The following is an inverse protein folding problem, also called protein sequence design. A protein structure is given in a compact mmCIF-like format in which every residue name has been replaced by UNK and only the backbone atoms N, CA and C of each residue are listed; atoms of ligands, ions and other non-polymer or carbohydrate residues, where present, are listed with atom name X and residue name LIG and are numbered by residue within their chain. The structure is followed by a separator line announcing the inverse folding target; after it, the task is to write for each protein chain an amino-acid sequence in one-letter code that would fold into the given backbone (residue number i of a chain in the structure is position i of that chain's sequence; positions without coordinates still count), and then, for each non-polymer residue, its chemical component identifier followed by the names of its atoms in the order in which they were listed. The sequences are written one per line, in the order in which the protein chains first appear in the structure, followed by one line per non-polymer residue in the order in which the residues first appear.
data_IF_521250990617
#
_entry.id   IF_521250990617
#
_cell.length_a   1.000
_cell.length_b   1.000
_cell.length_c   1.000
_cell.angle_alpha   90.00
_cell.angle_beta   90.00
_cell.angle_gamma   90.00
#
_symmetry.space_group_name_H-M   'P 1'
#
loop_
_entity.id
_entity.type
_entity.pdbx_description
1 polymer ?
#
# COMPACT_ATOMS: atom_id res chain seq x y z
N UNK A 1 29.01 32.40 26.56
CA UNK A 1 29.11 33.27 25.16
C UNK A 1 30.77 32.65 24.85
N UNK A 2 31.49 32.95 23.65
CA UNK A 2 32.46 32.97 22.61
C UNK A 2 33.13 34.26 22.91
N UNK A 3 34.30 34.24 22.72
CA UNK A 3 35.58 35.48 22.78
C UNK A 3 35.38 35.78 21.23
N UNK A 4 35.70 37.31 20.88
CA UNK A 4 35.59 37.61 19.37
C UNK A 4 36.64 36.32 18.81
N UNK A 5 38.18 36.80 19.25
CA UNK A 5 38.74 35.43 18.76
C UNK A 5 38.12 34.20 18.11
N UNK A 6 37.15 33.17 19.11
CA UNK A 6 36.95 32.28 19.08
C UNK A 6 35.35 32.22 17.64
N UNK A 7 35.13 33.32 18.02
CA UNK A 7 34.14 33.81 16.48
C UNK A 7 34.41 33.99 15.54
N UNK A 8 36.15 34.27 14.93
CA UNK A 8 36.19 34.74 14.13
C UNK A 8 36.99 32.99 13.55
N UNK A 9 37.27 32.36 13.83
CA UNK A 9 38.14 30.83 13.70
C UNK A 9 36.84 29.59 13.65
N UNK A 10 35.97 29.87 14.68
CA UNK A 10 34.37 29.43 14.23
C UNK A 10 34.02 29.00 12.97
N UNK A 11 33.95 30.53 12.55
CA UNK A 11 33.08 30.46 11.17
C UNK A 11 31.78 30.26 10.95
N UNK A 12 31.09 29.43 10.04
CA UNK A 12 30.09 28.88 10.37
C UNK A 12 30.37 27.16 11.23
N UNK A 13 29.05 26.62 12.01
CA UNK A 13 29.20 25.59 12.68
C UNK A 13 28.60 24.82 12.88
N UNK A 14 27.96 23.26 13.07
CA UNK A 14 26.78 22.75 13.28
C UNK A 14 27.10 22.48 14.85
N UNK A 15 26.10 22.57 15.35
CA UNK A 15 26.24 22.61 17.28
C UNK A 15 24.98 21.61 17.35
N UNK A 16 24.80 20.76 18.17
CA UNK A 16 23.53 20.00 19.55
C UNK A 16 23.46 20.67 20.59
N UNK A 17 22.04 20.55 21.28
CA UNK A 17 21.99 20.83 22.25
C UNK A 17 21.71 19.30 23.35
N UNK A 18 22.25 19.16 24.66
CA UNK A 18 21.76 17.81 25.33
C UNK A 18 21.16 17.85 26.13
N UNK A 19 20.23 17.51 26.59
CA UNK A 19 19.68 17.50 28.46
C UNK A 19 20.70 16.48 29.43
N UNK A 20 21.54 17.58 30.24
CA UNK A 20 22.39 16.45 30.77
C UNK A 20 21.36 15.48 31.77
N UNK A 21 20.51 15.28 32.05
CA UNK A 21 19.42 14.59 32.95
C UNK A 21 19.48 13.20 32.56
N UNK A 22 19.20 12.85 31.01
CA UNK A 22 18.85 11.63 30.75
C UNK A 22 20.01 11.90 29.36
N UNK A 23 20.55 12.53 28.86
CA UNK A 23 21.91 12.63 27.99
C UNK A 23 21.52 12.34 26.58
N UNK A 24 20.60 12.77 26.81
CA UNK A 24 19.22 12.81 25.38
C UNK A 24 19.81 14.08 24.33
N UNK A 25 19.77 14.17 22.90
CA UNK A 25 20.10 15.37 22.00
C UNK A 25 18.57 15.35 21.95
N UNK A 26 18.37 16.51 21.95
CA UNK A 26 16.96 17.35 21.89
C UNK A 26 16.68 18.09 20.69
N UNK A 27 17.76 18.86 20.28
CA UNK A 27 18.09 19.76 19.37
C UNK A 27 19.60 19.93 18.29
N UNK A 28 19.13 20.50 17.22
CA UNK A 28 20.49 20.51 16.37
C UNK A 28 20.69 21.99 15.33
N UNK A 29 21.47 22.52 15.45
CA UNK A 29 21.52 23.49 14.54
C UNK A 29 22.55 23.91 14.15
N UNK A 30 22.80 25.13 12.82
CA UNK A 30 23.87 25.48 12.03
C UNK A 30 23.52 26.92 12.82
N UNK A 31 24.79 27.47 13.52
CA UNK A 31 25.32 29.20 14.23
C UNK A 31 26.42 29.40 13.60
N UNK A 32 26.56 30.65 13.63
CA UNK A 32 27.64 31.94 13.42
C UNK A 32 27.57 32.26 15.00
N UNK A 33 28.95 33.18 15.47
CA UNK A 33 28.77 33.97 16.48
C UNK A 33 28.64 33.18 17.89
N UNK A 34 27.34 34.03 18.60
CA UNK A 34 27.20 33.32 19.92
C UNK A 34 25.81 32.46 19.66
N UNK A 35 25.04 32.61 18.33
CA UNK A 35 24.04 31.58 18.57
C UNK A 35 23.50 30.23 18.94
N UNK A 36 24.46 29.40 19.03
CA UNK A 36 24.62 28.34 19.93
C UNK A 36 24.19 28.80 21.65
N UNK A 37 24.41 29.80 22.24
CA UNK A 37 23.74 30.17 23.33
C UNK A 37 22.42 30.48 23.49
N UNK A 38 22.19 31.54 22.39
CA UNK A 38 20.41 32.60 22.28
C UNK A 38 19.42 31.52 22.72
N UNK A 39 19.31 30.30 22.68
CA UNK A 39 18.30 29.66 22.40
C UNK A 39 18.09 29.10 24.33
N UNK A 40 19.07 29.44 24.99
CA UNK A 40 19.04 28.94 26.59
C UNK A 40 18.47 30.49 27.54
N UNK A 41 19.24 32.02 26.26
CA UNK A 41 19.02 33.21 26.84
C UNK A 41 16.99 34.05 26.26
N UNK A 42 16.63 33.22 25.22
CA UNK A 42 15.29 32.96 24.57
C UNK A 42 14.55 32.66 25.50
N UNK A 43 14.58 31.34 26.09
CA UNK A 43 13.38 30.78 26.98
C UNK A 43 13.71 31.48 27.89
N UNK A 44 14.21 32.01 29.00
CA UNK A 44 13.96 33.19 29.93
C UNK A 44 13.34 34.21 29.55
N UNK A 45 13.00 34.59 28.75
CA UNK A 45 13.00 35.99 28.24
C UNK A 45 11.56 36.24 27.36
N UNK A 46 11.08 34.88 26.87
CA UNK A 46 10.29 34.72 26.05
C UNK A 46 9.01 33.90 26.75
N UNK A 47 7.62 34.72 26.64
CA UNK A 47 6.03 33.54 26.76
C UNK A 47 5.60 32.64 25.89
N UNK A 48 6.55 32.50 24.82
CA UNK A 48 6.57 31.78 23.69
C UNK A 48 6.69 30.10 23.66
N UNK A 49 5.27 29.12 23.79
CA UNK A 49 5.91 28.06 23.79
C UNK A 49 6.35 27.39 22.31
N UNK A 50 7.30 26.30 22.71
CA UNK A 50 7.45 25.30 21.40
C UNK A 50 8.60 24.47 22.22
N UNK A 51 8.44 23.12 21.85
CA UNK A 51 8.46 21.98 22.16
C UNK A 51 10.31 22.19 23.16
N UNK A 52 10.67 22.82 21.96
CA UNK A 52 12.94 23.40 22.28
C UNK A 52 12.60 23.98 23.64
N UNK A 53 11.57 25.42 23.15
CA UNK A 53 12.14 26.08 24.42
C UNK A 53 11.26 25.87 25.87
N UNK A 54 10.15 24.64 25.94
CA UNK A 54 9.95 23.92 26.99
C UNK A 54 10.60 23.01 27.60
N UNK A 55 11.49 22.34 26.82
CA UNK A 55 12.44 21.22 27.42
C UNK A 55 13.60 21.94 28.06
N UNK A 56 14.33 23.25 27.57
CA UNK A 56 15.30 24.01 27.81
C UNK A 56 14.47 24.33 29.28
N UNK A 57 13.62 25.36 29.50
CA UNK A 57 12.98 25.53 30.50
C UNK A 57 12.64 24.25 31.42
N UNK A 58 12.54 23.33 31.25
CA UNK A 58 12.38 21.85 32.19
C UNK A 58 13.42 21.71 32.59
N UNK A 59 14.53 21.81 31.95
CA UNK A 59 16.27 21.56 32.35
C UNK A 59 16.64 22.54 33.63
N UNK A 60 16.27 23.78 33.20
CA UNK A 60 16.57 25.10 33.73
C UNK A 60 15.77 25.10 35.48
N UNK A 61 14.59 24.53 35.42
CA UNK A 61 13.87 24.40 36.48
C UNK A 61 14.74 23.32 37.22
N UNK A 62 14.97 22.77 36.67
CA UNK A 62 15.43 21.11 37.67
C UNK A 62 16.71 21.50 38.12
N UNK A 63 17.40 22.95 38.22
CA UNK A 63 18.65 23.26 38.15
C UNK A 63 19.65 22.92 37.73
N UNK A 64 19.66 22.44 36.62
CA UNK A 64 20.66 22.25 35.36
C UNK A 64 20.95 22.96 34.41
N UNK A 65 21.94 22.87 33.94
CA UNK A 65 22.44 23.89 32.25
C UNK A 65 22.26 22.59 31.20
N UNK A 66 21.33 23.30 30.73
CA UNK A 66 21.30 22.56 28.99
C UNK A 66 23.30 22.57 28.55
N UNK A 67 23.31 21.95 28.38
CA UNK A 67 24.88 21.03 27.40
C UNK A 67 24.83 21.73 26.18
N UNK A 68 26.01 21.91 25.82
CA UNK A 68 25.58 22.73 24.36
C UNK A 68 27.29 22.35 23.50
N UNK A 69 26.90 21.67 22.52
CA UNK A 69 28.49 20.96 21.90
C UNK A 69 28.18 21.19 20.35
N UNK A 70 29.58 21.95 19.94
CA UNK A 70 30.11 22.05 18.86
C UNK A 70 30.46 20.66 18.01
N UNK A 71 29.44 20.46 16.88
CA UNK A 71 29.92 18.93 16.56
C UNK A 71 30.64 19.36 15.20
N UNK A 72 30.88 20.41 14.65
CA UNK A 72 31.64 20.85 13.39
C UNK A 72 31.34 22.12 13.04
N UNK A 73 33.09 22.72 12.60
CA UNK A 73 33.09 24.12 12.57
C UNK A 73 34.30 24.41 11.50
N UNK A 74 34.02 25.73 11.75
CA UNK A 74 35.36 26.32 10.66
C UNK A 74 34.62 26.23 9.10
N UNK A 75 33.74 25.92 9.02
CA UNK A 75 32.27 25.69 7.91
C UNK A 75 32.46 26.82 7.08
N UNK A 76 31.91 26.79 6.08
CA UNK A 76 30.93 27.70 4.79
C UNK A 76 29.46 27.78 5.40
N UNK A 77 28.90 28.56 4.91
CA UNK A 77 27.43 28.41 5.11
C UNK A 77 26.60 27.23 4.32
N UNK A 78 27.00 26.82 3.09
CA UNK A 78 26.37 25.96 2.56
C UNK A 78 26.40 24.61 2.82
N UNK A 79 28.28 24.09 3.15
CA UNK A 79 28.55 23.16 4.08
C UNK A 79 28.07 22.94 5.71
N UNK A 80 27.77 23.80 6.08
CA UNK A 80 27.32 23.61 7.78
C UNK A 80 25.62 23.28 7.41
N UNK A 81 25.24 23.76 6.37
CA UNK A 81 23.98 23.85 6.06
C UNK A 81 22.86 22.24 5.55
N UNK A 82 24.25 21.40 4.68
CA UNK A 82 24.13 20.14 4.55
C UNK A 82 24.64 19.16 5.58
N UNK A 83 25.57 19.53 6.55
CA UNK A 83 25.87 18.71 7.74
C UNK A 83 24.90 19.11 8.86
N UNK A 84 24.38 20.03 8.57
CA UNK A 84 22.72 19.98 9.74
C UNK A 84 22.09 19.20 8.78
N UNK A 85 21.74 19.24 8.09
CA UNK A 85 20.34 18.60 7.18
C UNK A 85 20.93 16.84 7.69
N UNK A 86 21.73 16.60 7.03
CA UNK A 86 22.13 15.35 7.62
C UNK A 86 22.21 14.70 9.00
N UNK A 87 22.86 15.87 9.62
CA UNK A 87 22.72 15.32 11.15
C UNK A 87 20.96 15.18 11.67
N UNK A 88 20.26 16.29 11.11
CA UNK A 88 18.77 16.08 11.48
C UNK A 88 17.81 14.89 10.89
N UNK A 89 18.45 14.41 9.57
CA UNK A 89 17.83 13.33 9.09
C UNK A 89 18.50 11.66 9.95
N UNK A 90 19.58 11.75 10.12
CA UNK A 90 19.89 10.78 10.86
C UNK A 90 19.51 10.46 12.75
N UNK A 91 19.41 11.86 13.40
CA UNK A 91 19.00 11.69 14.26
C UNK A 91 17.50 11.48 14.76
N UNK A 92 16.90 11.98 13.53
CA UNK A 92 15.52 11.67 13.26
C UNK A 92 15.10 9.86 13.27
N UNK A 93 15.87 9.22 12.55
CA UNK A 93 15.94 7.64 12.42
C UNK A 93 15.65 7.27 13.79
N UNK A 94 16.41 7.52 14.98
CA UNK A 94 15.94 7.13 16.22
C UNK A 94 15.60 7.82 17.88
N UNK A 95 14.56 8.74 17.43
CA UNK A 95 13.39 8.90 17.90
C UNK A 95 11.95 8.39 18.29
N UNK A 96 12.01 7.18 18.43
CA UNK A 96 10.86 5.70 18.37
C UNK A 96 9.72 5.66 19.15
N UNK A 97 9.07 6.90 19.03
CA UNK A 97 7.40 7.14 19.38
C UNK A 97 7.05 8.25 18.72
N UNK A 98 6.60 8.48 17.46
CA UNK A 98 5.45 9.43 16.97
C UNK A 98 5.59 10.66 17.28
N UNK A 99 5.63 11.78 16.16
CA UNK A 99 4.84 12.63 16.21
C UNK A 99 5.13 13.80 15.88
N UNK A 100 6.23 14.19 15.09
CA UNK A 100 6.01 15.15 14.41
C UNK A 100 7.80 15.07 13.45
N UNK A 101 7.64 14.30 11.77
CA UNK A 101 8.53 14.62 11.28
C UNK A 101 9.15 16.23 10.52
N UNK A 102 10.39 16.18 10.83
CA UNK A 102 11.04 17.34 10.56
C UNK A 102 10.64 17.75 9.18
N UNK A 103 10.15 18.91 8.77
CA UNK A 103 10.39 19.84 7.31
C UNK A 103 11.86 19.09 6.80
N UNK A 104 11.95 19.09 5.65
CA UNK A 104 13.19 18.59 4.84
C UNK A 104 13.84 17.65 3.90
N UNK A 105 12.96 16.91 3.92
CA UNK A 105 13.15 15.91 2.93
C UNK A 105 14.18 16.55 1.79
N UNK A 106 15.56 17.27 1.52
CA UNK A 106 15.69 17.54 0.90
C UNK A 106 16.14 16.37 -1.23
N UNK A 107 16.23 16.80 -2.15
CA UNK A 107 16.47 15.65 -3.04
C UNK A 107 17.89 14.85 -2.53
N UNK A 108 18.68 15.17 -1.84
CA UNK A 108 19.94 15.02 -0.91
C UNK A 108 19.87 14.68 0.17
N UNK A 109 18.74 13.85 0.66
CA UNK A 109 18.50 13.75 2.24
C UNK A 109 17.92 11.74 2.11
N UNK A 110 18.44 11.35 3.65
CA UNK A 110 18.66 9.93 3.77
C UNK A 110 17.73 9.25 2.51
N UNK A 111 18.64 7.89 1.79
CA UNK A 111 17.71 7.19 0.73
C UNK A 111 18.23 5.94 0.83
N UNK A 112 17.52 4.98 0.47
CA UNK A 112 17.94 3.45 0.74
C UNK A 112 18.68 3.47 -0.56
N UNK A 113 19.49 2.04 -0.65
CA UNK A 113 20.69 2.01 -1.37
C UNK A 113 19.65 2.11 -2.93
N UNK A 114 18.81 1.27 -2.89
CA UNK A 114 17.84 0.78 -4.37
C UNK A 114 16.79 2.75 -4.64
N UNK A 115 16.54 3.57 -3.78
CA UNK A 115 16.24 4.38 -4.19
C UNK A 115 17.44 5.41 -4.57
N UNK A 116 18.80 5.39 -4.11
CA UNK A 116 19.91 5.94 -4.83
C UNK A 116 20.21 5.44 -6.30
N UNK A 117 20.00 3.91 -6.62
CA UNK A 117 20.24 3.15 -7.15
C UNK A 117 19.08 3.71 -8.26
N UNK A 118 18.27 3.90 -8.52
CA UNK A 118 17.19 4.14 -8.77
C UNK A 118 17.11 5.99 -9.17
N UNK A 119 17.95 6.73 -8.09
CA UNK A 119 17.89 7.85 -8.89
C UNK A 119 18.57 8.13 -9.56
N UNK A 120 19.88 7.40 -9.43
CA UNK A 120 21.07 7.83 -10.28
C UNK A 120 21.18 6.42 -12.35
N UNK A 121 20.83 5.86 -11.55
CA UNK A 121 20.52 4.45 -12.86
C UNK A 121 18.94 4.45 -13.70
N UNK A 122 17.94 5.30 -13.27
CA UNK A 122 16.79 4.94 -13.91
C UNK A 122 16.86 5.04 -15.19
N UNK A 123 16.46 4.61 -15.79
CA UNK A 123 16.42 4.22 -17.51
C UNK A 123 15.08 4.80 -17.39
N UNK A 124 14.35 5.79 -18.47
CA UNK A 124 13.67 6.77 -18.42
C UNK A 124 11.83 6.03 -18.81
N UNK A 125 11.06 6.42 -18.22
CA UNK A 125 9.98 5.84 -18.02
C UNK A 125 9.38 5.40 -19.50
N UNK A 126 9.80 4.32 -20.37
CA UNK A 126 9.12 4.03 -21.27
C UNK A 126 7.80 2.97 -21.74
N UNK A 127 6.62 2.74 -21.69
CA UNK A 127 5.77 1.97 -21.72
C UNK A 127 4.84 2.05 -22.74
N UNK A 128 4.21 1.01 -23.61
CA UNK A 128 3.15 1.51 -24.64
C UNK A 128 1.79 1.29 -23.89
N UNK A 129 1.93 0.12 -22.46
CA UNK A 129 0.40 0.34 -21.56
C UNK A 129 0.07 1.54 -21.37
N UNK A 130 -1.43 1.44 -21.09
CA UNK A 130 -2.68 2.64 -20.46
C UNK A 130 -2.33 3.35 -19.40
N UNK A 131 -1.51 3.71 -18.60
CA UNK A 131 -1.00 4.25 -17.38
C UNK A 131 -1.71 5.71 -16.94
N UNK A 132 -2.09 5.49 -15.70
CA UNK A 132 -2.04 7.47 -15.27
C UNK A 132 -1.25 7.30 -13.78
N UNK A 133 0.29 8.10 -14.14
CA UNK A 133 1.06 8.48 -13.32
C UNK A 133 0.23 9.34 -11.94
N UNK A 134 0.27 8.88 -10.90
CA UNK A 134 -0.34 9.68 -9.80
C UNK A 134 0.99 10.16 -8.85
N UNK A 135 0.93 11.73 -9.19
CA UNK A 135 2.24 12.29 -8.37
C UNK A 135 1.91 12.34 -6.42
N UNK A 136 2.63 12.01 -5.50
CA UNK A 136 1.88 11.93 -4.18
C UNK A 136 2.93 12.57 -3.40
N UNK A 137 3.66 13.54 -3.77
CA UNK A 137 4.57 14.09 -3.22
C UNK A 137 4.91 14.89 -1.81
N UNK A 138 3.01 15.06 -1.56
CA UNK A 138 2.92 15.57 -0.35
C UNK A 138 2.24 14.89 0.98
N UNK A 139 1.89 13.35 0.28
CA UNK A 139 1.71 12.18 0.86
C UNK A 139 2.60 11.22 1.29
N UNK A 140 3.65 10.94 0.45
CA UNK A 140 4.83 10.11 0.66
C UNK A 140 5.94 10.40 1.59
N UNK A 141 5.92 9.22 3.00
CA UNK A 141 7.18 9.51 3.43
C UNK A 141 7.61 8.00 3.74
N UNK A 142 9.12 8.22 3.83
CA UNK A 142 9.59 7.22 3.89
C UNK A 142 9.14 5.54 4.62
N UNK A 143 8.92 5.65 5.57
CA UNK A 143 8.38 4.87 6.62
C UNK A 143 6.81 4.29 6.22
N UNK A 144 6.33 4.71 4.67
CA UNK A 144 5.05 4.73 4.25
C UNK A 144 4.53 3.14 4.10
N UNK A 145 3.80 2.54 5.03
CA UNK A 145 3.37 1.30 4.42
C UNK A 145 2.84 0.72 3.24
N UNK A 146 3.14 -0.20 2.77
CA UNK A 146 1.93 -0.65 1.48
C UNK A 146 0.43 -0.40 1.36
N UNK A 147 0.06 -0.40 2.50
CA UNK A 147 -1.35 0.07 2.62
C UNK A 147 -1.59 1.78 2.54
N UNK A 148 -0.98 2.36 3.30
CA UNK A 148 -0.58 3.55 3.46
C UNK A 148 -0.61 4.67 1.81
N UNK A 149 0.76 3.64 1.04
CA UNK A 149 1.27 4.00 -0.05
C UNK A 149 0.38 3.95 -1.26
N UNK A 150 -0.76 2.92 -1.07
CA UNK A 150 -1.93 2.51 -1.67
C UNK A 150 -3.09 3.58 -1.54
N UNK A 151 -3.32 3.64 -0.23
CA UNK A 151 -4.23 5.06 0.44
C UNK A 151 -4.20 6.31 -0.35
N UNK A 152 -2.60 6.65 -0.17
CA UNK A 152 -1.88 7.82 -0.72
C UNK A 152 -2.37 8.23 -2.20
N UNK A 153 -2.30 6.72 -2.87
CA UNK A 153 -2.00 6.74 -4.47
C UNK A 153 -3.79 7.13 -5.38
N UNK A 154 -4.44 5.80 -4.21
CA UNK A 154 -5.87 5.63 -4.92
C UNK A 154 -7.14 6.70 -4.61
N UNK A 155 -6.75 7.69 -3.81
CA UNK A 155 -7.94 8.55 -3.80
C UNK A 155 -7.19 9.80 -3.62
N UNK A 156 -7.92 11.32 -3.15
CA UNK A 156 -8.86 11.15 -4.00
C UNK A 156 -8.59 12.63 -4.84
N UNK A 157 -8.70 12.04 -6.34
CA UNK A 157 -8.19 12.99 -7.65
C UNK A 157 -8.82 13.50 -8.24
N UNK A 158 -8.63 14.91 -9.10
CA UNK A 158 -9.13 15.84 -10.02
C UNK A 158 -8.37 15.30 -11.22
N UNK A 159 -9.35 14.03 -11.92
CA UNK A 159 -9.13 13.11 -12.84
C UNK A 159 -10.31 13.20 -13.90
N UNK A 160 -9.98 13.32 -15.09
CA UNK A 160 -11.23 13.45 -16.27
C UNK A 160 -11.63 11.95 -16.33
N UNK A 161 -12.59 11.89 -17.79
CA UNK A 161 -13.07 10.76 -18.42
C UNK A 161 -11.45 9.46 -19.04
N UNK A 162 -10.77 10.37 -19.05
CA UNK A 162 -9.82 9.19 -19.73
C UNK A 162 -8.55 8.12 -18.95
N UNK A 163 -9.53 8.49 -17.79
CA UNK A 163 -9.08 7.82 -16.72
C UNK A 163 -9.49 6.39 -16.99
N UNK A 164 -10.77 6.25 -17.61
CA UNK A 164 -11.56 4.88 -17.71
C UNK A 164 -11.30 4.03 -18.76
N UNK A 165 -9.86 4.64 -19.32
CA UNK A 165 -8.68 3.61 -20.38
C UNK A 165 -7.58 3.48 -19.50
N UNK A 166 -7.01 3.41 -18.78
CA UNK A 166 -5.92 3.42 -17.89
C UNK A 166 -6.17 2.50 -17.45
N UNK A 167 -5.67 1.39 -17.41
CA UNK A 167 -5.10 -0.05 -17.09
C UNK A 167 -4.67 0.31 -15.13
N UNK A 168 -3.62 0.44 -15.94
CA UNK A 168 -2.46 1.17 -14.29
C UNK A 168 -2.51 2.49 -13.85
N UNK A 169 -2.54 2.50 -12.42
CA UNK A 169 -2.32 3.72 -11.72
C UNK A 169 -0.80 3.17 -11.21
N UNK A 170 0.38 4.48 -11.15
CA UNK A 170 1.72 3.89 -11.43
C UNK A 170 2.23 5.54 -10.29
N UNK A 171 2.47 5.08 -8.96
CA UNK A 171 2.77 6.08 -8.10
C UNK A 171 3.83 6.46 -8.33
N UNK A 172 3.90 7.56 -8.07
CA UNK A 172 4.78 8.36 -8.09
C UNK A 172 5.68 9.51 -6.94
N UNK A 173 6.67 9.91 -7.17
CA UNK A 173 7.67 10.84 -5.73
C UNK A 173 8.71 11.17 -6.25
N UNK A 174 8.54 12.34 -6.47
CA UNK A 174 9.86 12.55 -7.09
C UNK A 174 10.42 12.63 -8.47
N UNK A 175 9.61 12.23 -9.06
CA UNK A 175 10.58 11.70 -10.30
C UNK A 175 10.50 10.52 -10.64
N UNK A 176 10.25 9.62 -10.09
CA UNK A 176 10.59 8.06 -9.93
C UNK A 176 9.44 7.92 -10.07
N UNK A 177 8.90 6.39 -10.90
CA UNK A 177 7.71 5.35 -9.95
C UNK A 177 8.33 4.64 -9.45
N UNK A 178 7.23 4.60 -8.12
CA UNK A 178 7.48 3.69 -6.75
C UNK A 178 6.55 2.34 -6.52
N UNK A 179 5.64 2.39 -6.76
CA UNK A 179 4.88 1.52 -7.16
C UNK A 179 3.22 1.25 -8.42
N UNK A 180 2.91 -0.13 -8.70
CA UNK A 180 2.45 0.06 -9.74
C UNK A 180 0.95 -0.63 -9.51
N UNK A 181 -0.25 -0.42 -9.48
CA UNK A 181 -1.51 -0.79 -9.03
C UNK A 181 -2.13 -1.08 -10.74
N UNK A 182 -2.81 -2.33 -10.49
CA UNK A 182 -3.84 -2.61 -11.33
C UNK A 182 -5.61 -1.84 -11.12
N UNK A 183 -5.90 -1.02 -11.70
CA UNK A 183 -7.10 -0.68 -11.97
C UNK A 183 -8.61 -1.94 -11.96
N UNK A 184 -9.41 -1.94 -11.05
CA UNK A 184 -10.28 -2.27 -11.29
C UNK A 184 -11.62 -1.91 -11.26
N UNK A 185 -11.70 -0.72 -10.74
CA UNK A 185 -12.78 0.04 -10.72
C UNK A 185 -12.68 1.55 -9.99
N UNK A 186 -13.21 2.35 -11.10
CA UNK A 186 -13.15 3.95 -10.78
C UNK A 186 -14.49 4.34 -9.86
N UNK A 187 -14.39 5.26 -8.49
CA UNK A 187 -15.53 5.57 -7.74
C UNK A 187 -15.39 7.32 -7.61
N UNK A 188 -16.80 7.68 -7.84
CA UNK A 188 -16.74 9.10 -7.23
C UNK A 188 -16.70 9.36 -6.13
N UNK A 189 -15.22 10.54 -5.26
CA UNK A 189 -15.64 10.37 -3.90
C UNK A 189 -16.12 12.74 -4.00
N UNK A 190 -16.81 12.52 -3.31
CA UNK A 190 -17.17 13.95 -2.88
C UNK A 190 -16.28 14.77 -1.72
N UNK A 191 -15.30 16.25 -1.84
CA UNK A 191 -14.90 16.31 -1.37
C UNK A 191 -15.28 18.08 -1.21
N UNK A 192 -16.04 18.47 -0.30
CA UNK A 192 -15.99 19.60 -0.36
C UNK A 192 -17.14 20.06 -1.20
N UNK A 193 -18.33 19.37 -2.05
CA UNK A 193 -18.48 19.68 -3.14
C UNK A 193 -17.81 19.32 -4.50
N UNK A 194 -16.48 19.48 -4.45
CA UNK A 194 -16.33 18.80 -5.39
C UNK A 194 -16.07 17.75 -5.79
N UNK A 195 -16.89 17.14 -7.18
CA UNK A 195 -16.46 15.49 -7.61
C UNK A 195 -14.93 15.26 -7.82
N UNK A 196 -14.51 14.39 -6.86
CA UNK A 196 -12.87 14.01 -7.12
C UNK A 196 -13.32 12.15 -7.28
N UNK A 197 -12.10 12.11 -7.66
CA UNK A 197 -12.24 10.13 -7.89
C UNK A 197 -11.05 9.54 -7.27
N UNK A 198 -11.55 8.18 -6.94
CA UNK A 198 -10.74 7.61 -6.49
C UNK A 198 -10.59 5.94 -7.62
N UNK A 199 -10.00 5.24 -7.40
CA UNK A 199 -9.95 3.76 -7.86
C UNK A 199 -9.80 2.30 -6.86
N UNK A 200 -10.50 1.40 -6.92
CA UNK A 200 -10.31 0.29 -6.60
C UNK A 200 -9.09 -0.73 -7.38
N UNK A 201 -8.01 -0.70 -6.86
CA UNK A 201 -7.26 -1.66 -7.74
C UNK A 201 -5.99 -2.04 -6.30
N UNK A 202 -5.51 -3.81 -7.07
CA UNK A 202 -4.35 -4.37 -6.47
C UNK A 202 -3.14 -3.74 -7.08
N UNK A 203 -2.06 -4.27 -5.99
CA UNK A 203 -0.87 -4.56 -6.73
C UNK A 203 -0.65 -5.27 -8.40
N UNK A 204 -0.16 -4.69 -9.32
CA UNK A 204 0.08 -5.23 -10.14
C UNK A 204 0.98 -6.52 -10.76
N UNK A 205 0.88 -7.67 -11.39
CA UNK A 205 1.74 -8.71 -11.26
C UNK A 205 3.50 -8.13 -11.67
N UNK A 206 4.17 -9.09 -11.43
CA UNK A 206 5.83 -9.35 -11.01
C UNK A 206 6.36 -7.85 -11.87
N UNK A 207 6.29 -8.67 -13.18
CA UNK A 207 6.29 -8.54 -14.91
C UNK A 207 6.12 -7.10 -14.63
N UNK A 208 4.81 -6.12 -14.67
CA UNK A 208 4.71 -5.05 -15.27
C UNK A 208 5.34 -3.81 -13.78
N UNK A 209 5.73 -4.22 -12.76
CA UNK A 209 6.17 -3.83 -11.34
C UNK A 209 7.26 -3.50 -12.14
N UNK A 210 8.13 -4.76 -12.31
CA UNK A 210 9.44 -4.77 -12.90
C UNK A 210 9.86 -4.12 -13.81
N UNK A 211 8.56 -3.71 -15.03
CA UNK A 211 9.07 -3.14 -16.06
C UNK A 211 8.61 -1.24 -15.57
N UNK A 212 7.97 -1.37 -15.23
CA UNK A 212 7.28 0.39 -14.44
C UNK A 212 7.75 0.99 -13.16
N UNK A 213 7.85 -0.08 -12.20
CA UNK A 213 8.88 0.84 -10.71
C UNK A 213 10.05 1.23 -11.20
N UNK A 214 10.78 2.28 -10.57
CA UNK A 214 11.65 2.98 -10.01
C UNK A 214 12.17 3.33 -11.19
N UNK A 215 11.00 3.98 -12.33
CA UNK A 215 11.58 5.00 -13.16
C UNK A 215 11.42 6.04 -13.39
N UNK A 216 12.20 7.20 -14.38
CA UNK A 216 12.20 8.15 -14.17
C UNK A 216 11.14 9.01 -15.37
N UNK A 217 10.65 9.53 -14.72
CA UNK A 217 9.27 10.39 -15.35
C UNK A 217 9.88 12.21 -15.79
N UNK A 218 11.14 12.45 -16.21
CA UNK A 218 11.72 13.38 -16.26
C UNK A 218 11.00 14.00 -17.90
N UNK A 219 10.97 12.88 -18.70
CA UNK A 219 10.29 13.27 -19.66
C UNK A 219 8.87 13.68 -19.81
N UNK A 220 8.19 13.10 -19.12
CA UNK A 220 6.86 13.17 -18.91
C UNK A 220 6.29 14.11 -18.59
N UNK A 221 6.78 15.17 -17.85
CA UNK A 221 6.48 16.25 -17.41
C UNK A 221 7.21 17.39 -17.17
N UNK A 222 7.02 18.21 -17.92
CA UNK A 222 7.32 19.73 -18.19
C UNK A 222 7.66 20.24 -17.27
N UNK A 223 8.43 21.27 -17.04
CA UNK A 223 8.46 22.23 -15.70
C UNK A 223 7.34 23.00 -15.58
N UNK A 224 7.10 22.73 -14.20
CA UNK A 224 6.15 23.92 -14.05
C UNK A 224 4.26 22.99 -13.80
N UNK A 225 3.94 21.76 -14.51
CA UNK A 225 3.20 21.29 -14.43
C UNK A 225 2.54 20.84 -12.97
N UNK A 226 1.17 21.60 -12.51
CA UNK A 226 0.78 21.71 -11.68
C UNK A 226 -0.30 20.55 -11.23
N UNK A 227 -0.49 20.19 -12.20
CA UNK A 227 -1.79 18.86 -11.94
C UNK A 227 -0.31 17.44 -12.23
N UNK A 228 -1.10 16.76 -10.47
CA UNK A 228 -0.38 15.63 -9.91
C UNK A 228 -0.76 14.37 -11.07
N UNK A 229 -1.59 14.16 -11.69
CA UNK A 229 -2.21 13.21 -12.72
C UNK A 229 -1.34 13.40 -13.98
N UNK A 230 -1.24 12.37 -14.95
CA UNK A 230 -0.47 12.07 -16.31
C UNK A 230 -0.83 10.80 -16.80
N UNK A 231 -1.69 11.35 -17.68
CA UNK A 231 -2.11 10.04 -18.64
C UNK A 231 -0.67 9.56 -19.95
N UNK A 232 -0.42 8.29 -19.69
CA UNK A 232 0.19 8.48 -20.84
C UNK A 232 -0.64 6.58 -21.32
N UNK A 233 -0.42 6.55 -23.18
CA UNK A 233 -1.09 5.72 -24.26
C UNK A 233 -3.34 5.70 -23.88
N UNK A 234 -3.55 6.57 -23.05
CA UNK A 234 -4.83 6.62 -23.02
C UNK A 234 -5.57 6.81 -24.19
N UNK A 235 -5.01 7.22 -25.36
CA UNK A 235 -5.92 8.24 -25.89
C UNK A 235 -6.80 7.59 -27.40
N UNK A 236 -6.52 6.63 -27.68
CA UNK A 236 -7.28 5.67 -28.35
C UNK A 236 -8.85 5.34 -27.91
N UNK A 237 -9.82 5.08 -28.29
CA UNK A 237 -10.75 4.53 -28.13
C UNK A 237 -10.50 2.73 -28.01
N UNK A 238 -11.41 2.02 -27.44
CA UNK A 238 -11.19 0.46 -27.12
C UNK A 238 -11.66 0.25 -28.70
N UNK A 239 -10.95 0.50 -29.56
CA UNK A 239 -10.77 -0.60 -30.82
C UNK A 239 -11.45 -1.81 -30.53
N UNK A 240 -12.65 -2.14 -31.41
CA UNK A 240 -13.38 -3.17 -31.41
C UNK A 240 -12.54 -3.50 -32.78
N UNK A 241 -11.54 -4.07 -32.86
CA UNK A 241 -10.86 -5.07 -33.96
C UNK A 241 -11.89 -6.40 -33.82
N UNK A 242 -13.09 -6.60 -34.65
CA UNK A 242 -13.37 -7.72 -35.47
C UNK A 242 -12.50 -8.05 -36.17
N UNK A 243 -11.45 -9.36 -36.39
CA UNK A 243 -10.68 -9.95 -36.79
C UNK A 243 -11.04 -11.69 -36.64
N UNK A 244 -11.11 -12.37 -37.39
CA UNK A 244 -11.60 -13.50 -37.44
C UNK A 244 -10.36 -14.35 -36.51
N UNK A 245 -10.60 -15.61 -35.91
CA UNK A 245 -9.62 -16.43 -34.78
C UNK A 245 -8.39 -16.47 -35.88
N UNK A 246 -7.27 -16.21 -34.97
CA UNK A 246 -5.91 -16.96 -35.59
C UNK A 246 -5.70 -18.35 -34.79
N UNK A 247 -5.20 -19.54 -35.36
CA UNK A 247 -4.91 -20.27 -34.95
C UNK A 247 -3.30 -20.86 -34.12
N UNK A 248 -3.73 -21.70 -33.28
CA UNK A 248 -3.08 -21.89 -32.06
C UNK A 248 -1.08 -21.97 -32.53
N UNK A 249 -0.39 -21.36 -31.72
CA UNK A 249 1.13 -21.65 -31.65
C UNK A 249 1.32 -21.26 -29.71
N UNK A 250 1.43 -22.32 -29.37
CA UNK A 250 1.73 -22.36 -27.87
C UNK A 250 2.56 -21.66 -27.13
N UNK A 251 2.08 -21.14 -26.19
CA UNK A 251 2.95 -20.38 -25.21
C UNK A 251 2.88 -21.04 -24.08
N UNK A 252 3.05 -21.63 -22.80
CA UNK A 252 2.66 -22.56 -22.17
C UNK A 252 1.58 -22.11 -20.99
N UNK A 253 0.13 -22.63 -21.26
CA UNK A 253 -0.29 -21.75 -19.90
C UNK A 253 -0.35 -21.96 -18.63
N UNK A 254 -0.30 -21.51 -17.43
CA UNK A 254 -0.94 -21.73 -15.83
C UNK A 254 -2.02 -22.65 -16.37
N UNK A 255 -2.62 -23.84 -16.56
CA UNK A 255 -3.54 -24.55 -17.07
C UNK A 255 -4.82 -23.98 -16.46
N UNK A 256 -5.93 -23.72 -17.45
CA UNK A 256 -7.09 -23.47 -16.97
C UNK A 256 -7.67 -25.00 -16.43
N UNK A 257 -6.89 -26.09 -16.86
CA UNK A 257 -7.01 -27.28 -16.42
C UNK A 257 -6.57 -28.03 -15.61
N UNK A 258 -6.48 -27.15 -14.75
CA UNK A 258 -5.99 -27.51 -13.23
C UNK A 258 -7.06 -27.50 -11.98
N UNK A 259 -7.60 -26.40 -12.56
CA UNK A 259 -9.12 -26.75 -11.53
C UNK A 259 -9.88 -27.35 -11.75
N UNK A 260 -9.69 -28.60 -11.51
CA UNK A 260 -10.83 -29.88 -11.82
C UNK A 260 -11.57 -30.24 -10.54
N UNK A 261 -11.75 -29.77 -9.06
CA UNK A 261 -12.10 -30.04 -8.24
C UNK A 261 -13.03 -29.39 -7.59
N UNK A 262 -14.29 -29.84 -7.01
CA UNK A 262 -15.78 -29.42 -6.49
C UNK A 262 -15.58 -29.44 -4.50
N UNK A 263 -15.39 -28.39 -4.25
CA UNK A 263 -15.25 -28.58 -3.03
C UNK A 263 -17.06 -28.43 -2.14
N UNK A 264 -16.93 -29.70 -1.58
CA UNK A 264 -18.36 -29.81 -0.88
C UNK A 264 -18.27 -29.62 0.68
N UNK A 265 -19.12 -28.59 1.14
CA UNK A 265 -18.81 -28.06 3.12
C UNK A 265 -20.57 -28.28 3.24
N UNK A 266 -19.92 -28.65 4.79
CA UNK A 266 -21.34 -28.55 5.01
C UNK A 266 -21.70 -27.08 6.02
N UNK A 267 -22.49 -26.40 5.47
CA UNK A 267 -22.96 -25.33 6.32
C UNK A 267 -24.08 -25.66 6.81
N UNK A 268 -24.35 -26.14 6.97
CA UNK A 268 -25.61 -26.37 8.71
C UNK A 268 -25.54 -25.08 9.54
N UNK A 269 -24.77 -25.26 10.41
CA UNK A 269 -24.37 -24.22 10.97
C UNK A 269 -23.57 -22.65 10.52
N UNK A 270 -22.92 -23.27 9.76
CA UNK A 270 -22.23 -21.74 8.84
C UNK A 270 -23.26 -20.92 8.00
N UNK A 271 -24.50 -21.28 7.58
CA UNK A 271 -25.44 -20.79 6.98
C UNK A 271 -26.29 -19.96 7.65
N UNK A 272 -26.52 -20.67 9.27
CA UNK A 272 -27.57 -20.03 10.34
C UNK A 272 -26.90 -18.63 10.84
N UNK A 273 -25.29 -18.74 10.89
CA UNK A 273 -24.93 -17.66 11.54
C UNK A 273 -23.92 -16.35 10.18
N UNK A 274 -24.14 -16.94 9.07
CA UNK A 274 -23.32 -15.97 7.97
C UNK A 274 -24.16 -15.92 6.89
N UNK A 275 -25.50 -16.75 6.64
CA UNK A 275 -26.49 -17.18 5.27
C UNK A 275 -25.27 -17.91 4.18
N UNK A 276 -26.10 -18.53 3.36
CA UNK A 276 -25.81 -19.09 2.66
C UNK A 276 -24.46 -19.46 2.09
N UNK A 277 -24.52 -18.07 1.09
CA UNK A 277 -22.90 -17.82 0.42
C UNK A 277 -21.96 -17.82 1.44
N UNK A 278 -21.83 -16.70 2.07
CA UNK A 278 -20.49 -16.79 3.15
C UNK A 278 -20.56 -17.73 4.31
N UNK A 279 -21.59 -18.61 4.53
CA UNK A 279 -21.84 -19.99 5.09
C UNK A 279 -20.77 -21.31 3.78
N UNK A 280 -20.84 -21.31 2.93
CA UNK A 280 -20.29 -21.94 2.11
C UNK A 280 -18.77 -21.78 1.71
N UNK A 281 -18.56 -19.83 1.18
CA UNK A 281 -17.05 -19.76 0.71
C UNK A 281 -16.16 -19.43 1.72
N UNK A 282 -16.37 -19.82 3.17
CA UNK A 282 -15.53 -19.48 4.16
C UNK A 282 -14.50 -20.12 4.50
N UNK A 283 -13.76 -19.68 5.47
CA UNK A 283 -12.26 -20.48 5.63
C UNK A 283 -12.11 -21.77 6.39
N UNK A 284 -12.48 -22.71 4.87
CA UNK A 284 -11.67 -23.97 4.64
C UNK A 284 -10.46 -24.55 5.02
N UNK A 285 -10.23 -25.26 5.56
CA UNK A 285 -8.57 -26.22 5.49
C UNK A 285 -8.29 -27.18 4.23
N UNK A 286 -8.47 -26.17 3.40
CA UNK A 286 -7.77 -27.02 2.28
C UNK A 286 -6.70 -27.17 1.58
N UNK A 287 -5.70 -26.82 2.42
CA UNK A 287 -3.92 -27.26 1.93
C UNK A 287 -4.07 -26.84 0.44
N UNK A 288 -2.82 -27.54 -0.42
CA UNK A 288 -2.66 -27.46 -1.36
C UNK A 288 -3.89 -28.04 -2.54
N UNK A 289 -4.81 -28.55 -2.18
CA UNK A 289 -5.81 -28.37 -2.93
C UNK A 289 -6.73 -27.03 -3.32
N UNK A 290 -6.62 -26.58 -2.72
CA UNK A 290 -7.08 -24.88 -2.77
C UNK A 290 -7.16 -24.38 -4.13
N UNK A 291 -5.84 -24.43 -4.87
CA UNK A 291 -5.79 -24.14 -6.14
C UNK A 291 -6.64 -24.54 -7.08
N UNK A 292 -6.86 -25.79 -7.16
CA UNK A 292 -7.72 -26.96 -7.95
C UNK A 292 -8.79 -26.55 -7.92
N UNK A 293 -9.69 -25.96 -6.84
CA UNK A 293 -11.45 -25.61 -6.50
C UNK A 293 -11.71 -24.68 -7.75
N UNK A 294 -12.54 -25.37 -8.80
CA UNK A 294 -13.59 -24.87 -9.62
C UNK A 294 -14.76 -23.92 -9.30
N UNK A 295 -15.14 -24.80 -7.81
CA UNK A 295 -16.97 -24.55 -7.57
C UNK A 295 -16.13 -24.81 -5.65
N UNK A 296 -17.31 -24.25 -4.98
CA UNK A 296 -17.59 -24.45 -3.90
C UNK A 296 -19.44 -24.86 -3.84
N UNK A 297 -19.49 -26.21 -3.30
CA UNK A 297 -21.12 -26.51 -3.21
C UNK A 297 -21.08 -26.84 -1.67
N UNK A 298 -22.25 -25.80 -1.03
CA UNK A 298 -22.41 -25.92 0.16
C UNK A 298 -23.67 -26.87 0.43
N UNK A 299 -23.77 -27.47 1.19
CA UNK A 299 -24.75 -28.83 1.57
C UNK A 299 -25.49 -28.77 2.87
N UNK A 300 -26.48 -28.98 3.28
CA UNK A 300 -27.54 -29.31 3.98
C UNK A 300 -27.85 -30.73 4.12
N UNK A 301 -28.23 -31.10 5.55
CA UNK A 301 -28.50 -32.45 5.58
C UNK A 301 -28.32 -33.43 4.18
N UNK A 302 -27.01 -33.13 3.56
CA UNK A 302 -26.69 -33.47 2.23
C UNK A 302 -27.31 -33.05 0.84
N UNK A 303 -28.19 -32.64 0.93
CA UNK A 303 -28.80 -31.59 -0.04
C UNK A 303 -27.80 -30.39 -0.23
N UNK A 304 -27.79 -30.45 -1.57
CA UNK A 304 -27.39 -28.83 -2.18
C UNK A 304 -28.16 -27.44 -1.94
N UNK A 305 -27.31 -26.74 -1.09
CA UNK A 305 -28.37 -25.73 -0.74
C UNK A 305 -27.66 -24.38 -1.32
N UNK A 306 -26.53 -24.49 -1.54
CA UNK A 306 -25.65 -23.25 -2.25
C UNK A 306 -24.68 -23.84 -3.34
N UNK A 307 -24.50 -23.23 -4.53
CA UNK A 307 -23.48 -23.58 -5.44
C UNK A 307 -22.75 -21.95 -5.77
N UNK A 308 -21.40 -22.25 -5.58
CA UNK A 308 -20.17 -21.13 -6.25
C UNK A 308 -19.84 -21.54 -7.00
N UNK A 309 -19.98 -20.74 -8.00
CA UNK A 309 -18.73 -21.79 -9.67
C UNK A 309 -18.07 -20.44 -10.10
N UNK A 310 -16.81 -20.91 -10.51
CA UNK A 310 -15.82 -19.95 -10.80
C UNK A 310 -14.80 -19.83 -9.83
N UNK A 311 -14.72 -19.87 -8.50
CA UNK A 311 -14.06 -19.26 -7.19
C UNK A 311 -12.75 -19.63 -7.58
N UNK A 312 -11.63 -18.45 -6.80
CA UNK A 312 -10.64 -18.78 -6.83
C UNK A 312 -10.11 -18.61 -4.79
N UNK A 313 -9.80 -19.56 -4.44
CA UNK A 313 -9.17 -19.52 -2.95
C UNK A 313 -8.31 -18.67 -2.43
N UNK A 314 -8.19 -18.06 -1.78
CA UNK A 314 -7.19 -16.96 -1.13
C UNK A 314 -7.41 -17.62 0.01
N UNK A 315 -6.29 -17.06 1.23
CA UNK A 315 -6.07 -17.50 2.42
C UNK A 315 -7.15 -16.20 3.45
N UNK A 316 -7.92 -16.78 3.86
CA UNK A 316 -8.62 -16.10 4.79
C UNK A 316 -8.01 -15.04 5.74
N UNK A 317 -7.99 -13.44 5.85
CA UNK A 317 -7.80 -12.81 6.74
C UNK A 317 -8.97 -11.67 6.68
N UNK A 318 -8.91 -10.99 7.89
CA UNK A 318 -9.63 -9.97 8.06
C UNK A 318 -10.39 -9.41 6.60
N UNK A 319 -9.89 -8.58 5.88
CA UNK A 319 -10.18 -8.03 4.68
C UNK A 319 -11.06 -9.19 3.30
N UNK A 320 -10.72 -10.18 3.31
CA UNK A 320 -11.02 -11.51 2.37
C UNK A 320 -12.30 -11.85 2.96
N UNK A 321 -12.71 -12.35 4.56
CA UNK A 321 -13.52 -13.41 4.86
C UNK A 321 -13.79 -12.37 5.92
N UNK A 322 -14.82 -11.36 5.89
CA UNK A 322 -15.65 -10.75 7.04
C UNK A 322 -15.97 -11.48 8.52
N UNK A 323 -16.14 -12.93 8.43
CA UNK A 323 -16.31 -13.74 9.35
C UNK A 323 -14.62 -14.28 9.91
N UNK A 324 -13.57 -13.63 9.44
CA UNK A 324 -12.20 -14.27 10.07
C UNK A 324 -12.27 -13.87 11.36
N UNK A 325 -11.75 -15.02 12.13
CA UNK A 325 -11.39 -15.14 13.44
C UNK A 325 -10.29 -15.87 13.76
N UNK A 326 -9.41 -15.78 14.88
CA UNK A 326 -7.94 -16.68 15.02
C UNK A 326 -7.94 -18.08 15.08
N UNK A 327 -9.30 -18.46 14.61
CA UNK A 327 -9.28 -20.25 13.93
C UNK A 327 -9.58 -20.06 13.01
N UNK A 328 -9.45 -19.40 11.92
CA UNK A 328 -9.39 -19.19 10.52
C UNK A 328 -8.15 -19.29 9.91
N UNK A 329 -6.78 -18.95 10.78
CA UNK A 329 -5.39 -18.97 10.39
C UNK A 329 -5.23 -19.84 9.57
N UNK A 330 -4.54 -19.51 8.00
CA UNK A 330 -4.42 -20.99 7.69
C UNK A 330 -4.82 -21.76 6.66
N UNK A 331 -6.50 -21.21 6.87
CA UNK A 331 -7.61 -21.56 5.98
C UNK A 331 -7.72 -20.44 4.52
N UNK A 332 -8.56 -21.54 3.94
CA UNK A 332 -8.65 -20.74 2.62
C UNK A 332 -10.07 -19.89 2.50
N UNK A 333 -10.60 -18.97 2.32
CA UNK A 333 -11.79 -18.32 1.38
C UNK A 333 -12.33 -18.65 -0.03
N UNK A 334 -13.15 -18.77 -0.38
CA UNK A 334 -13.67 -19.04 -2.06
C UNK A 334 -13.88 -17.76 -2.67
N UNK A 335 -13.27 -17.08 -3.32
CA UNK A 335 -13.64 -15.46 -3.82
C UNK A 335 -14.00 -15.41 -4.87
N UNK A 336 -14.32 -14.54 -5.84
CA UNK A 336 -15.45 -14.57 -6.87
C UNK A 336 -16.48 -15.35 -7.14
N UNK A 337 -17.06 -15.58 -8.12
CA UNK A 337 -17.85 -16.98 -8.87
C UNK A 337 -19.15 -16.38 -8.37
N UNK A 338 -19.82 -16.94 -9.37
CA UNK A 338 -21.73 -16.73 -9.63
C UNK A 338 -22.08 -17.69 -8.50
N UNK A 339 -22.70 -17.28 -6.98
CA UNK A 339 -23.11 -17.84 -6.59
C UNK A 339 -24.63 -18.22 -6.55
N UNK A 340 -25.55 -19.15 -6.78
CA UNK A 340 -26.99 -19.52 -6.44
C UNK A 340 -26.95 -20.21 -5.08
N UNK A 341 -28.07 -20.26 -4.89
CA UNK A 341 -28.66 -20.54 -3.67
C UNK A 341 -30.21 -21.04 -3.48
N UNK A 342 -30.59 -21.70 -2.74
CA UNK A 342 -32.00 -21.93 -2.51
C UNK A 342 -32.98 -20.80 -1.96
N UNK A 343 -32.36 -19.93 -1.33
CA UNK A 343 -33.63 -18.51 -1.93
C UNK A 343 -33.81 -18.03 -3.24
N UNK A 344 -32.72 -18.25 -4.72
CA UNK A 344 -33.23 -18.09 -5.53
C UNK A 344 -34.75 -18.89 -6.42
N UNK A 345 -35.69 -17.88 -6.77
CA UNK A 345 -36.92 -18.78 -7.31
C UNK A 345 -36.16 -19.66 -8.58
N UNK A 346 -35.31 -19.38 -9.43
CA UNK A 346 -34.88 -19.60 -10.45
C UNK A 346 -33.49 -20.47 -10.58
N UNK A 347 -33.42 -21.07 -9.18
CA UNK A 347 -32.17 -22.12 -8.27
C UNK A 347 -31.82 -23.25 -9.39
N UNK A 348 -32.77 -23.62 -9.58
CA UNK A 348 -32.82 -24.85 -10.91
C UNK A 348 -32.45 -24.91 -12.23
N UNK A 349 -33.05 -23.17 -12.76
CA UNK A 349 -32.70 -23.19 -13.85
C UNK A 349 -31.47 -22.35 -14.14
N UNK A 350 -30.97 -22.04 -13.41
CA UNK A 350 -29.25 -21.26 -13.38
C UNK A 350 -28.01 -22.56 -12.48
N UNK A 351 -28.60 -23.54 -12.05
CA UNK A 351 -27.77 -24.32 -11.30
C UNK A 351 -28.61 -25.99 -11.75
N UNK A 352 -28.11 -26.68 -12.11
CA UNK A 352 -28.76 -28.01 -12.28
C UNK A 352 -28.54 -29.12 -11.48
N UNK A 353 -27.56 -28.65 -10.07
CA UNK A 353 -27.07 -29.51 -9.21
C UNK A 353 -28.00 -29.19 -7.65
N UNK A 354 -28.54 -27.84 -8.12
CA UNK A 354 -29.63 -27.27 -7.06
C UNK A 354 -30.46 -28.20 -6.21
N UNK A 355 -30.38 -28.31 -5.33
CA UNK A 355 -31.69 -29.23 -4.64
C UNK A 355 -31.13 -30.71 -4.63
N UNK A 356 -30.08 -31.39 -5.65
CA UNK A 356 -30.10 -32.53 -5.24
C UNK A 356 -29.18 -32.82 -4.24
N UNK A 357 -29.60 -34.44 -4.17
CA UNK A 357 -28.71 -34.92 -2.74
C UNK A 357 -27.65 -36.00 -3.52
N UNK A 358 -26.64 -35.39 -2.48
CA UNK A 358 -25.28 -36.09 -2.73
C UNK A 358 -24.80 -36.94 -1.28
N UNK A 359 -24.66 -38.52 -1.62
CA UNK A 359 -24.70 -39.41 -1.27
C UNK A 359 -23.62 -39.53 -0.42
N UNK A 360 -22.92 -40.61 0.68
CA UNK A 360 -21.85 -41.06 0.61
C UNK A 360 -20.90 -39.56 1.66
N UNK A 361 -21.55 -38.71 1.89
CA UNK A 361 -20.78 -37.44 2.61
C UNK A 361 -20.22 -37.96 4.24
N UNK A 362 -19.27 -37.98 4.60
CA UNK A 362 -18.82 -37.77 5.80
C UNK A 362 -18.53 -36.74 6.99
N UNK A 363 -17.81 -36.91 7.87
CA UNK A 363 -17.51 -35.79 8.56
C UNK A 363 -17.01 -34.80 7.63
N UNK A 364 -16.71 -33.29 7.67
CA UNK A 364 -15.72 -32.16 7.15
C UNK A 364 -16.06 -32.30 5.75
N UNK A 365 -15.01 -31.55 5.06
CA UNK A 365 -15.45 -30.71 3.32
C UNK A 365 -14.89 -31.89 2.38
N UNK A 366 -15.45 -32.03 1.04
CA UNK A 366 -14.49 -33.24 0.33
C UNK A 366 -14.48 -32.10 -0.75
N UNK A 367 -13.57 -32.97 -1.58
CA UNK A 367 -13.21 -32.88 -2.62
C UNK A 367 -13.58 -33.67 -3.77
N UNK A 368 -14.25 -33.49 -4.91
CA UNK A 368 -14.85 -34.39 -5.82
C UNK A 368 -14.63 -33.59 -6.82
N UNK A 369 -13.83 -34.65 -8.13
CA UNK A 369 -14.36 -34.21 -9.68
C UNK A 369 -15.71 -34.20 -10.40
N UNK A 370 -15.70 -34.22 -10.86
CA UNK A 370 -17.26 -33.93 -12.01
C UNK A 370 -18.03 -35.16 -12.02
N UNK A 371 -17.17 -36.29 -12.60
CA UNK A 371 -17.43 -37.77 -12.28
C UNK A 371 -18.18 -38.37 -11.64
N UNK A 372 -17.56 -37.75 -10.56
CA UNK A 372 -17.44 -38.87 -9.13
C UNK A 372 -18.55 -37.54 -8.51
N UNK A 373 -18.96 -36.48 -8.53
CA UNK A 373 -20.55 -35.78 -8.38
C UNK A 373 -21.58 -36.72 -8.49
N UNK A 374 -21.16 -36.02 -10.21
CA UNK A 374 -22.48 -37.19 -11.07
C UNK A 374 -23.09 -38.28 -10.20
N UNK A 375 -22.03 -39.22 -9.88
CA UNK A 375 -21.95 -40.24 -9.80
C UNK A 375 -22.70 -40.57 -7.92
N UNK A 376 -22.48 -39.68 -7.69
CA UNK A 376 -23.06 -39.56 -5.86
C UNK A 376 -24.10 -38.88 -5.95
N UNK A 377 -24.66 -38.28 -6.70
CA UNK A 377 -25.51 -37.20 -7.02
C UNK A 377 -26.77 -37.99 -7.88
N UNK A 378 -28.18 -38.02 -6.89
CA UNK A 378 -29.40 -38.48 -6.88
C UNK A 378 -30.27 -37.40 -7.07
N UNK A 379 -31.59 -37.49 -8.28
CA UNK A 379 -32.47 -36.27 -8.65
C UNK A 379 -33.09 -35.90 -7.46
#
# INVERSE_FOLDING_TARGET
MFSQSVIEQLKYYVYFLRDPRNGIVFYVGKGRGNRIFNHAECALESDSSSDKLDTIRSILNAGFKVEHYVLRHGLDEVTAFEVEAALIDFIGLTNLSNLQGGHYSSDFGIKTTDEIIAMYSAEALETSLPIVLININKKYYREITQEELYDATREAWVIGSKRDRATYAVTTYRGLTREVYKIKSWYPVDIDGKERWGFIGELANETVREQLRYKAISSHFPQGAANPIKYLNCNAPLSVVRTTPPQKIVQAPIDATEKNLNLIVHIQKGKEKHGYEWGTRQAWKCGDKAHRVKRVIGVVKGKVACVIDGVTAQLSTPMINPNHDIGCEGRYAFLNGICVNENDPHAKEQCELMFKKISGLGQGHRYLNDEELESLTSE
#
